data_IF_341198987162
#
_entry.id   IF_341198987162
#
_cell.length_a   1.000
_cell.length_b   1.000
_cell.length_c   1.000
_cell.angle_alpha   90.00
_cell.angle_beta   90.00
_cell.angle_gamma   90.00
#
_symmetry.space_group_name_H-M   'P 1'
#
loop_
_entity.id
_entity.type
_entity.pdbx_description
1 polymer ?
#
# COMPACT_ATOMS: atom_id res chain seq x y z
N UNK A 1 -20.24 15.19 74.96
CA UNK A 1 -20.80 13.79 74.78
C UNK A 1 -21.03 13.48 73.69
N UNK A 2 -20.63 13.21 72.28
CA UNK A 2 -21.17 12.50 71.25
C UNK A 2 -20.27 11.76 70.97
N UNK A 3 -20.09 10.66 70.27
CA UNK A 3 -19.66 9.35 70.29
C UNK A 3 -19.42 8.96 68.73
N UNK A 4 -17.36 9.33 68.90
CA UNK A 4 -17.20 8.47 67.72
C UNK A 4 -17.61 7.00 67.21
N UNK A 5 -18.66 7.10 65.93
CA UNK A 5 -18.06 5.65 65.35
C UNK A 5 -17.63 5.14 64.78
N UNK A 6 -16.78 4.48 65.17
CA UNK A 6 -15.34 3.86 64.12
C UNK A 6 -16.25 3.36 62.95
N UNK A 7 -16.46 3.26 61.80
CA UNK A 7 -16.61 2.21 60.59
C UNK A 7 -15.51 1.66 60.35
N UNK A 8 -15.57 0.07 60.60
CA UNK A 8 -15.00 -0.47 59.74
C UNK A 8 -14.74 -0.76 58.34
N UNK A 9 -14.37 -0.56 57.43
CA UNK A 9 -14.77 -0.30 56.05
C UNK A 9 -13.84 -1.94 55.87
N UNK A 10 -14.32 -2.77 55.51
CA UNK A 10 -14.11 -4.03 54.87
C UNK A 10 -14.13 -3.27 53.78
N UNK A 11 -12.68 -3.74 52.84
CA UNK A 11 -12.94 -3.53 51.83
C UNK A 11 -13.09 -4.81 51.07
N UNK A 12 -13.94 -5.38 50.61
CA UNK A 12 -14.49 -6.54 49.38
C UNK A 12 -13.16 -6.31 48.15
N UNK A 13 -12.69 -6.87 48.06
CA UNK A 13 -11.79 -7.21 46.83
C UNK A 13 -12.59 -7.85 45.47
N UNK A 14 -13.11 -6.64 45.05
CA UNK A 14 -13.82 -6.71 43.95
C UNK A 14 -13.01 -7.12 42.50
N UNK A 15 -13.02 -8.60 42.31
CA UNK A 15 -12.38 -8.93 41.28
C UNK A 15 -12.75 -8.46 40.35
N UNK A 16 -12.65 -7.71 39.38
CA UNK A 16 -13.12 -7.18 38.18
C UNK A 16 -12.82 -8.01 37.11
N UNK A 17 -13.11 -8.77 36.66
CA UNK A 17 -12.90 -9.64 35.30
C UNK A 17 -13.35 -8.52 34.19
N UNK A 18 -12.05 -7.78 33.84
CA UNK A 18 -12.24 -7.38 32.59
C UNK A 18 -11.70 -8.16 31.61
N UNK A 19 -12.86 -8.65 31.13
CA UNK A 19 -12.87 -9.27 29.52
C UNK A 19 -12.84 -8.18 28.55
N UNK A 20 -11.67 -8.38 27.82
CA UNK A 20 -10.75 -7.01 26.95
C UNK A 20 -11.75 -8.27 25.84
N UNK A 21 -13.48 -7.38 25.32
CA UNK A 21 -13.45 -8.29 24.12
C UNK A 21 -12.73 -7.04 23.06
N UNK A 22 -11.98 -8.57 22.22
CA UNK A 22 -11.70 -7.60 20.74
C UNK A 22 -12.73 -6.77 19.88
N UNK A 23 -13.07 -5.88 20.26
CA UNK A 23 -13.94 -5.24 19.40
C UNK A 23 -12.94 -4.24 17.98
N UNK A 24 -12.66 -5.79 17.32
CA UNK A 24 -12.21 -5.29 16.19
C UNK A 24 -12.80 -4.77 15.29
N UNK A 25 -13.12 -3.50 15.30
CA UNK A 25 -13.99 -2.50 14.43
C UNK A 25 -13.06 -2.47 13.21
N UNK A 26 -13.55 -3.30 12.14
CA UNK A 26 -12.78 -3.30 11.27
C UNK A 26 -12.18 -2.60 11.04
N UNK A 27 -11.11 -2.18 10.79
CA UNK A 27 -10.32 -1.29 10.13
C UNK A 27 -10.32 -0.75 8.69
N UNK A 28 -11.03 -0.45 8.18
CA UNK A 28 -11.79 0.03 6.72
C UNK A 28 -10.58 -0.72 6.10
N UNK A 29 -10.13 -1.30 5.75
CA UNK A 29 -9.36 -1.71 4.19
C UNK A 29 -9.16 -0.81 3.42
N UNK A 30 -8.56 -0.40 2.87
CA UNK A 30 -8.08 0.18 1.71
C UNK A 30 -9.00 0.11 0.25
N UNK A 31 -9.25 0.73 -0.07
CA UNK A 31 -10.53 0.79 -1.68
C UNK A 31 -9.56 0.57 -2.92
N UNK A 32 -8.29 1.01 -2.41
CA UNK A 32 -7.17 0.98 -3.80
C UNK A 32 -7.48 -0.36 -4.75
N UNK A 33 -7.09 -0.44 -5.91
CA UNK A 33 -6.45 -1.46 -6.71
C UNK A 33 -4.73 -1.83 -6.76
N UNK A 34 -4.18 -3.50 -6.53
CA UNK A 34 -3.39 -3.11 -6.53
C UNK A 34 -3.22 -4.00 -8.14
N UNK A 35 -2.41 -3.58 -8.55
CA UNK A 35 -1.72 -4.03 -10.59
C UNK A 35 -0.61 -4.04 -10.78
N UNK A 36 -0.50 -4.17 -11.94
CA UNK A 36 0.98 -4.47 -12.27
C UNK A 36 1.07 -3.68 -13.91
N UNK A 37 2.31 -3.09 -14.12
CA UNK A 37 1.94 -1.92 -15.01
C UNK A 37 2.90 -3.35 -16.08
N UNK A 38 2.65 -3.93 -16.79
CA UNK A 38 2.96 -4.63 -18.00
C UNK A 38 4.47 -4.29 -18.76
N UNK A 39 4.96 -3.00 -18.72
CA UNK A 39 6.47 -2.97 -19.15
C UNK A 39 6.97 -3.33 -18.12
N UNK A 40 6.53 -3.52 -16.50
CA UNK A 40 7.59 -4.59 -16.17
C UNK A 40 7.79 -6.05 -16.69
N UNK A 41 7.04 -6.67 -16.91
CA UNK A 41 7.55 -7.62 -18.39
C UNK A 41 7.54 -7.27 -19.66
N UNK A 42 8.50 -6.39 -20.22
CA UNK A 42 8.12 -5.87 -21.42
C UNK A 42 9.27 -6.86 -22.27
N UNK A 43 9.79 -7.83 -22.01
CA UNK A 43 10.86 -8.67 -22.84
C UNK A 43 9.89 -9.96 -22.87
N UNK A 44 8.89 -9.77 -22.41
CA UNK A 44 7.94 -11.09 -22.39
C UNK A 44 6.54 -10.29 -23.36
N UNK A 45 6.24 -11.54 -24.00
CA UNK A 45 4.39 -11.13 -24.57
C UNK A 45 3.49 -11.16 -23.58
N UNK A 46 2.21 -10.64 -24.30
CA UNK A 46 1.99 -10.05 -23.62
C UNK A 46 0.39 -11.13 -22.49
N UNK A 47 0.35 -11.91 -23.34
CA UNK A 47 -0.10 -13.24 -22.79
C UNK A 47 0.93 -13.85 -21.80
N UNK A 48 2.22 -14.17 -21.85
CA UNK A 48 3.25 -14.07 -20.39
C UNK A 48 3.11 -13.22 -19.49
N UNK A 49 3.02 -11.93 -19.98
CA UNK A 49 3.04 -10.65 -19.04
C UNK A 49 1.66 -10.81 -18.01
N UNK A 50 0.76 -11.30 -18.74
CA UNK A 50 -0.65 -11.80 -17.70
C UNK A 50 -0.32 -12.64 -16.91
N UNK A 51 0.26 -13.36 -17.92
CA UNK A 51 0.43 -14.96 -17.34
C UNK A 51 1.07 -14.55 -15.86
N UNK A 52 2.24 -14.16 -15.68
CA UNK A 52 3.20 -13.53 -14.57
C UNK A 52 2.72 -12.47 -13.96
N UNK A 53 1.69 -12.06 -14.09
CA UNK A 53 0.81 -10.99 -12.99
C UNK A 53 -0.31 -11.87 -12.66
N UNK A 54 -0.70 -12.43 -12.96
CA UNK A 54 -1.70 -14.01 -12.22
C UNK A 54 -0.71 -15.07 -10.99
N UNK A 55 0.19 -14.50 -11.93
CA UNK A 55 0.94 -16.01 -11.01
C UNK A 55 1.76 -15.26 -9.94
N UNK A 56 1.75 -14.09 -9.86
CA UNK A 56 1.67 -13.04 -8.49
C UNK A 56 0.70 -12.68 -7.25
N UNK A 57 -0.75 -13.08 -8.16
CA UNK A 57 -1.89 -13.16 -7.34
C UNK A 57 -2.16 -11.80 -7.73
N UNK A 58 -1.88 -10.90 -9.05
CA UNK A 58 -2.52 -9.73 -9.19
C UNK A 58 -4.13 -9.82 -10.75
N UNK A 59 -4.94 -8.99 -9.92
CA UNK A 59 -5.92 -9.39 -10.78
C UNK A 59 -6.46 -7.80 -11.66
N UNK A 60 -5.44 -7.12 -11.54
CA UNK A 60 -5.24 -5.79 -12.32
C UNK A 60 -3.89 -5.48 -12.86
N UNK A 61 -3.84 -4.74 -14.22
CA UNK A 61 -3.26 -4.27 -15.00
C UNK A 61 -3.28 -3.26 -15.45
N UNK A 62 -1.86 -2.68 -16.05
CA UNK A 62 -1.93 -1.39 -16.84
C UNK A 62 -1.20 -2.18 -18.25
N UNK A 63 -1.54 -2.25 -19.78
CA UNK A 63 -0.83 -1.96 -20.61
C UNK A 63 -0.12 -1.07 -21.12
N UNK A 64 1.00 -1.56 -22.40
CA UNK A 64 1.54 -0.76 -23.07
C UNK A 64 1.67 -1.21 -24.60
N UNK A 65 1.31 -0.23 -25.21
CA UNK A 65 1.27 -0.43 -26.59
C UNK A 65 2.45 -0.70 -27.01
N UNK A 66 2.53 -1.83 -27.96
CA UNK A 66 3.56 -1.93 -29.09
C UNK A 66 3.77 -3.47 -27.95
N UNK A 67 3.62 -4.36 -27.13
CA UNK A 67 4.03 -5.59 -26.80
C UNK A 67 3.54 -6.58 -27.66
N UNK A 68 4.04 -7.21 -28.15
CA UNK A 68 3.75 -8.61 -28.99
C UNK A 68 3.02 -9.27 -27.88
N UNK A 69 1.90 -9.76 -28.83
CA UNK A 69 0.35 -10.56 -27.96
C UNK A 69 1.07 -11.40 -27.57
N UNK A 70 1.55 -12.64 -28.58
CA UNK A 70 2.37 -14.16 -28.02
C UNK A 70 1.15 -15.25 -28.26
N UNK A 71 1.24 -16.23 -28.05
CA UNK A 71 0.27 -17.22 -28.21
C UNK A 71 -0.01 -17.74 -29.81
N UNK A 72 -0.94 -17.28 -30.29
CA UNK A 72 -1.34 -17.64 -31.30
C UNK A 72 -1.93 -16.43 -32.40
N UNK A 73 -1.99 -14.98 -31.50
CA UNK A 73 -1.89 -13.83 -32.05
C UNK A 73 -0.60 -12.97 -32.65
N UNK A 74 -0.43 -12.60 -33.58
CA UNK A 74 0.30 -12.32 -34.31
C UNK A 74 0.64 -10.56 -34.43
N UNK A 75 -0.68 -10.23 -33.44
CA UNK A 75 -0.75 -8.54 -33.55
C UNK A 75 0.43 -7.81 -32.09
N UNK A 76 0.72 -6.63 -32.10
CA UNK A 76 0.57 -6.15 -31.14
C UNK A 76 -0.28 -5.35 -30.28
N UNK A 77 -0.03 -5.11 -29.07
CA UNK A 77 -0.73 -4.89 -27.93
C UNK A 77 -1.19 -3.42 -28.94
N UNK A 78 -2.47 -2.83 -28.80
CA UNK A 78 -2.63 -1.09 -29.63
C UNK A 78 -4.12 -1.00 -30.28
N UNK A 79 -3.50 0.01 -30.85
CA UNK A 79 -4.97 0.58 -31.78
C UNK A 79 -4.93 0.03 -33.32
N UNK A 80 -4.14 -0.92 -33.19
CA UNK A 80 -3.81 -1.82 -34.77
C UNK A 80 -4.23 -2.91 -34.67
N UNK A 81 -4.56 -3.37 -33.35
CA UNK A 81 -4.85 -5.00 -33.14
C UNK A 81 -6.40 -5.17 -33.80
N UNK A 82 -6.25 -6.65 -34.25
CA UNK A 82 -7.65 -6.90 -35.26
C UNK A 82 -9.03 -7.37 -34.41
N UNK A 83 -9.55 -7.17 -34.60
CA UNK A 83 -11.03 -7.61 -34.30
C UNK A 83 -10.87 -8.96 -33.10
N UNK A 84 -10.02 -10.12 -33.79
CA UNK A 84 -10.08 -11.23 -33.28
C UNK A 84 -8.85 -10.95 -32.35
N UNK A 85 -8.15 -10.50 -32.53
CA UNK A 85 -6.77 -10.48 -31.31
C UNK A 85 -7.56 -9.72 -29.98
N UNK A 86 -8.10 -8.49 -30.11
CA UNK A 86 -8.94 -7.83 -29.08
C UNK A 86 -10.08 -8.75 -28.68
N UNK A 87 -10.94 -9.74 -29.65
CA UNK A 87 -11.70 -10.74 -28.64
C UNK A 87 -10.58 -12.04 -28.17
N UNK A 88 -9.94 -12.07 -28.39
CA UNK A 88 -8.88 -13.05 -28.24
C UNK A 88 -8.25 -12.98 -26.38
N UNK A 89 -7.91 -11.24 -26.85
CA UNK A 89 -7.13 -10.87 -25.11
C UNK A 89 -8.17 -10.77 -24.03
N UNK A 90 -9.73 -10.64 -24.54
CA UNK A 90 -11.20 -10.32 -23.46
C UNK A 90 -11.03 -11.48 -23.24
N UNK A 91 -11.21 -12.47 -23.80
CA UNK A 91 -11.49 -13.98 -22.95
C UNK A 91 -10.38 -14.42 -22.37
N UNK A 92 -9.13 -13.93 -22.70
CA UNK A 92 -7.61 -13.82 -21.48
C UNK A 92 -8.10 -13.72 -20.22
N UNK A 93 -8.38 -12.41 -20.39
CA UNK A 93 -8.27 -11.87 -19.18
C UNK A 93 -9.37 -11.87 -18.65
N UNK A 94 -10.37 -12.58 -19.09
CA UNK A 94 -11.93 -13.46 -18.16
C UNK A 94 -11.66 -14.52 -18.15
N UNK A 95 -11.07 -15.40 -18.41
CA UNK A 95 -10.60 -16.66 -18.26
C UNK A 95 -9.84 -16.44 -16.84
N UNK A 96 -8.78 -15.29 -16.91
CA UNK A 96 -7.49 -15.13 -15.56
C UNK A 96 -8.35 -14.07 -14.06
N UNK A 97 -9.75 -14.13 -14.51
CA UNK A 97 -10.47 -13.10 -13.58
C UNK A 97 -9.76 -11.44 -13.32
N UNK A 98 -9.09 -11.46 -14.54
CA UNK A 98 -7.92 -9.93 -14.46
C UNK A 98 -8.60 -8.95 -15.33
N UNK A 99 -8.86 -7.53 -14.43
CA UNK A 99 -9.14 -6.75 -15.65
C UNK A 99 -8.06 -5.37 -15.76
N UNK A 100 -8.27 -5.16 -16.90
CA UNK A 100 -7.81 -4.21 -17.59
C UNK A 100 -8.27 -2.79 -17.04
N UNK A 101 -7.25 -1.98 -16.10
CA UNK A 101 -7.65 -0.75 -15.45
C UNK A 101 -7.19 0.10 -16.51
N UNK A 102 -6.10 0.06 -17.11
CA UNK A 102 -5.67 1.58 -17.82
C UNK A 102 -4.62 0.89 -19.01
N UNK A 103 -4.33 2.11 -19.93
CA UNK A 103 -3.35 1.49 -21.10
C UNK A 103 -2.44 2.94 -20.75
N UNK A 104 -1.13 2.76 -21.12
CA UNK A 104 0.20 3.81 -20.92
C UNK A 104 1.37 3.06 -21.08
N UNK A 105 2.22 4.03 -20.96
CA UNK A 105 2.33 5.54 -21.23
C UNK A 105 2.06 5.99 -22.47
N UNK A 106 1.19 6.84 -22.88
CA UNK A 106 0.89 7.27 -24.51
C UNK A 106 1.61 8.65 -24.59
N UNK A 107 1.96 8.91 -26.37
CA UNK A 107 2.02 10.49 -26.33
C UNK A 107 1.15 10.51 -28.14
N UNK A 108 -0.18 10.38 -28.32
CA UNK A 108 -0.37 10.56 -29.25
C UNK A 108 0.03 11.77 -30.03
N UNK A 109 0.21 11.92 -30.95
CA UNK A 109 1.14 13.01 -32.08
C UNK A 109 -0.38 14.06 -32.43
N UNK A 110 -1.58 13.64 -33.12
CA UNK A 110 -2.39 14.21 -33.27
C UNK A 110 -4.06 13.93 -32.72
N UNK A 111 -5.13 14.46 -32.53
CA UNK A 111 -6.12 14.41 -32.00
C UNK A 111 -7.07 13.20 -32.70
N UNK A 112 -6.84 12.73 -34.06
CA UNK A 112 -7.54 11.58 -34.82
C UNK A 112 -6.68 9.92 -34.23
N UNK A 113 -5.41 10.30 -33.82
CA UNK A 113 -4.61 9.28 -32.60
C UNK A 113 -4.95 9.27 -31.07
N UNK A 114 -5.75 9.93 -30.67
CA UNK A 114 -6.33 10.34 -29.29
C UNK A 114 -7.35 9.75 -29.18
N UNK A 115 -8.28 9.89 -30.50
CA UNK A 115 -9.85 8.62 -30.79
C UNK A 115 -9.76 7.80 -30.66
N UNK A 116 -8.59 7.32 -31.17
CA UNK A 116 -8.14 5.84 -31.76
C UNK A 116 -8.20 4.89 -30.30
N UNK A 117 -6.70 5.83 -29.52
CA UNK A 117 -7.42 5.65 -27.92
C UNK A 117 -7.99 5.39 -26.86
N UNK A 118 -9.06 6.46 -27.26
CA UNK A 118 -10.22 6.62 -26.71
C UNK A 118 -11.35 5.62 -26.91
N UNK A 119 -11.01 4.88 -28.23
CA UNK A 119 -12.28 4.24 -28.25
C UNK A 119 -11.71 2.60 -28.22
N UNK A 120 -10.35 2.35 -28.46
CA UNK A 120 -9.91 1.12 -27.62
C UNK A 120 -9.73 1.30 -26.11
N UNK A 121 -9.90 2.18 -25.34
CA UNK A 121 -9.64 2.01 -23.74
C UNK A 121 -11.63 2.14 -23.20
N UNK A 122 -12.28 2.63 -24.20
CA UNK A 122 -13.70 2.38 -24.35
C UNK A 122 -14.35 0.95 -23.97
N UNK A 123 -13.56 0.29 -25.39
CA UNK A 123 -13.76 -1.21 -25.60
C UNK A 123 -13.45 -2.10 -24.57
N UNK A 124 -12.63 -1.64 -23.87
CA UNK A 124 -11.80 -2.84 -23.28
C UNK A 124 -12.08 -1.82 -21.31
N UNK A 125 -13.12 -1.21 -21.48
CA UNK A 125 -14.23 -0.52 -20.19
C UNK A 125 -12.76 -0.54 -19.24
N UNK A 126 -11.90 0.28 -20.11
CA UNK A 126 -10.47 1.09 -19.08
C UNK A 126 -11.24 2.36 -18.14
N UNK A 127 -10.61 2.48 -17.05
CA UNK A 127 -10.83 3.42 -16.13
C UNK A 127 -10.36 4.72 -16.61
N UNK A 128 -8.92 4.95 -16.91
CA UNK A 128 -7.89 5.83 -17.39
C UNK A 128 -7.09 5.30 -18.74
N UNK A 129 -6.82 6.74 -18.98
CA UNK A 129 -5.26 6.45 -20.03
C UNK A 129 -4.06 7.32 -19.25
N UNK A 130 -2.91 6.17 -19.52
CA UNK A 130 -1.98 7.06 -18.76
C UNK A 130 -0.99 7.99 -19.81
N UNK A 131 -0.48 9.31 -19.77
CA UNK A 131 0.09 9.58 -20.84
C UNK A 131 1.00 10.99 -20.45
N UNK A 132 1.68 11.04 -21.58
CA UNK A 132 2.00 12.53 -21.76
C UNK A 132 1.73 13.38 -22.27
N UNK A 133 0.75 14.03 -22.55
CA UNK A 133 -0.22 15.11 -23.78
C UNK A 133 0.50 16.34 -24.01
N UNK A 134 0.61 16.46 -25.05
CA UNK A 134 1.25 17.56 -25.58
C UNK A 134 0.64 19.15 -25.38
N UNK A 135 1.08 19.69 -24.42
CA UNK A 135 0.50 21.25 -23.82
C UNK A 135 -0.75 21.64 -25.18
N UNK A 136 -0.40 21.87 -26.13
CA UNK A 136 -1.73 22.37 -27.19
C UNK A 136 -2.68 21.51 -27.48
N UNK A 137 -2.49 19.95 -27.31
CA UNK A 137 -3.34 19.18 -26.97
C UNK A 137 -4.13 19.23 -25.70
N UNK A 138 -4.01 19.77 -24.55
CA UNK A 138 -5.17 19.93 -23.48
C UNK A 138 -6.14 19.90 -23.65
N UNK A 139 -7.06 20.90 -24.05
CA UNK A 139 -8.36 21.23 -24.22
C UNK A 139 -9.52 20.30 -24.97
N UNK A 140 -8.48 19.81 -26.05
CA UNK A 140 -8.93 18.76 -26.83
C UNK A 140 -9.17 17.46 -26.54
N UNK A 141 -7.90 16.86 -24.91
CA UNK A 141 -7.91 16.04 -24.70
C UNK A 141 -8.83 15.94 -23.67
N UNK A 142 -9.33 16.79 -22.62
CA UNK A 142 -9.86 16.81 -21.52
C UNK A 142 -11.49 16.62 -22.16
N UNK A 143 -11.91 17.29 -23.36
CA UNK A 143 -12.87 17.35 -24.16
C UNK A 143 -13.28 15.89 -24.59
N UNK A 144 -12.42 15.13 -25.04
CA UNK A 144 -12.36 13.74 -25.44
C UNK A 144 -12.47 13.18 -24.29
N UNK A 145 -11.85 12.95 -22.97
CA UNK A 145 -11.63 12.36 -21.86
C UNK A 145 -12.95 12.45 -21.63
N UNK A 146 -13.91 13.77 -21.15
CA UNK A 146 -15.32 14.09 -20.88
C UNK A 146 -16.52 13.31 -22.06
N UNK A 147 -16.16 13.16 -23.29
CA UNK A 147 -17.13 12.12 -24.32
C UNK A 147 -16.86 10.89 -23.52
N UNK A 148 -16.00 10.85 -23.85
CA UNK A 148 -15.84 8.58 -23.87
C UNK A 148 -15.81 8.53 -22.28
N UNK A 149 -15.92 9.24 -21.30
CA UNK A 149 -16.23 9.07 -20.01
C UNK A 149 -14.77 8.15 -19.17
N UNK A 150 -13.77 8.76 -19.41
CA UNK A 150 -12.33 7.66 -19.30
C UNK A 150 -11.43 8.99 -18.91
N UNK A 151 -10.17 8.93 -17.87
CA UNK A 151 -9.77 9.55 -17.10
C UNK A 151 -8.71 9.78 -18.09
N UNK A 152 -8.11 11.15 -18.50
CA UNK A 152 -5.91 10.82 -18.37
C UNK A 152 -5.75 11.33 -17.17
N UNK A 153 -4.62 10.42 -17.33
CA UNK A 153 -3.81 10.64 -15.99
C UNK A 153 -2.15 10.63 -16.51
N UNK A 154 -1.61 11.96 -16.42
CA UNK A 154 -0.60 12.74 -16.60
C UNK A 154 0.73 12.16 -15.89
N UNK A 155 1.57 10.90 -16.81
CA UNK A 155 2.52 10.40 -16.29
C UNK A 155 3.94 10.90 -16.05
N UNK A 156 4.29 11.53 -14.58
CA UNK A 156 5.56 11.90 -14.38
C UNK A 156 6.96 10.80 -14.99
N UNK A 157 7.71 11.53 -15.46
CA UNK A 157 9.39 11.25 -15.89
C UNK A 157 10.54 12.03 -15.15
N UNK A 158 11.58 11.32 -14.89
CA UNK A 158 12.91 11.93 -14.30
C UNK A 158 12.63 13.69 -15.13
N UNK A 159 13.19 14.33 -13.91
CA UNK A 159 13.82 15.79 -14.20
C UNK A 159 14.77 15.37 -15.60
N UNK A 160 14.74 16.29 -16.89
CA UNK A 160 13.67 17.50 -17.18
C UNK A 160 12.83 17.07 -18.12
N UNK A 161 12.24 16.36 -18.41
CA UNK A 161 10.66 15.77 -18.91
C UNK A 161 9.77 17.10 -18.71
N UNK A 162 8.92 16.86 -19.52
CA UNK A 162 7.73 18.10 -19.04
C UNK A 162 6.55 17.68 -18.17
N UNK A 163 6.67 16.83 -17.29
CA UNK A 163 5.67 16.49 -15.99
C UNK A 163 6.05 15.83 -15.42
N UNK A 164 7.50 16.05 -15.07
CA UNK A 164 8.97 15.93 -13.88
C UNK A 164 8.45 16.21 -12.56
N UNK A 165 7.51 17.11 -12.25
CA UNK A 165 6.89 17.48 -11.76
C UNK A 165 5.96 18.15 -10.87
N UNK A 166 5.32 17.88 -9.84
CA UNK A 166 3.50 17.74 -9.45
C UNK A 166 2.97 19.08 -10.00
N UNK A 167 3.75 20.42 -10.02
CA UNK A 167 3.31 21.84 -10.91
C UNK A 167 2.81 21.27 -11.97
N UNK A 168 3.61 20.86 -12.68
CA UNK A 168 3.72 20.49 -14.59
C UNK A 168 1.84 20.05 -14.58
N UNK A 169 1.74 19.12 -13.43
CA UNK A 169 0.23 18.19 -13.55
C UNK A 169 -0.67 19.33 -13.27
N UNK A 170 -0.49 20.32 -12.02
CA UNK A 170 -1.08 21.09 -11.58
C UNK A 170 -1.77 22.49 -12.55
N UNK A 171 -0.88 22.67 -13.56
CA UNK A 171 -0.63 23.31 -14.33
C UNK A 171 -1.54 23.25 -15.66
N UNK A 172 -1.91 21.70 -16.15
CA UNK A 172 -2.29 20.78 -17.12
C UNK A 172 -4.08 21.06 -16.49
N UNK A 173 -4.39 20.72 -15.38
CA UNK A 173 -5.48 20.16 -14.55
C UNK A 173 -6.53 21.36 -14.78
N UNK A 174 -5.22 22.42 -14.78
CA UNK A 174 -6.32 24.20 -14.68
C UNK A 174 -7.45 24.22 -15.80
N UNK A 175 -8.96 24.63 -15.41
CA UNK A 175 -9.47 24.68 -16.64
C UNK A 175 -9.70 22.84 -17.30
N UNK A 176 -9.58 21.94 -16.71
CA UNK A 176 -9.01 20.56 -17.44
C UNK A 176 -10.00 19.65 -16.12
N UNK A 177 -11.54 19.19 -15.82
CA UNK A 177 -11.70 18.38 -15.22
C UNK A 177 -11.09 16.71 -14.87
N UNK A 178 -10.81 16.33 -16.06
CA UNK A 178 -10.88 15.61 -16.85
C UNK A 178 -9.38 14.51 -16.43
N UNK A 179 -8.62 16.04 -16.33
CA UNK A 179 -7.44 15.14 -16.87
C UNK A 179 -6.67 15.42 -14.66
N UNK A 180 -5.49 14.31 -14.49
CA UNK A 180 -5.34 14.37 -13.55
C UNK A 180 -3.85 13.62 -13.88
N UNK A 181 -3.32 13.07 -12.41
CA UNK A 181 -1.88 12.15 -12.63
C UNK A 181 -2.01 10.51 -12.53
N UNK A 182 -1.06 10.09 -13.27
CA UNK A 182 -0.43 8.58 -12.98
C UNK A 182 0.76 8.93 -12.02
N UNK A 183 0.81 9.37 -10.88
CA UNK A 183 1.79 9.48 -9.78
C UNK A 183 2.86 8.35 -9.77
N UNK A 184 3.84 8.82 -10.67
CA UNK A 184 5.11 8.04 -10.67
C UNK A 184 5.92 8.70 -9.31
N UNK A 185 5.83 7.26 -8.28
CA UNK A 185 6.38 7.88 -6.90
C UNK A 185 7.69 7.73 -6.75
N UNK A 186 8.39 6.80 -8.02
CA UNK A 186 9.84 6.77 -8.38
C UNK A 186 10.23 7.77 -8.95
N UNK A 187 10.15 8.59 -9.69
CA UNK A 187 10.42 9.52 -10.56
C UNK A 187 10.34 10.91 -9.72
N UNK A 188 9.18 11.14 -8.97
CA UNK A 188 9.21 12.15 -7.64
C UNK A 188 10.60 12.45 -7.47
N UNK A 189 10.83 11.00 -6.93
CA UNK A 189 11.87 10.74 -5.63
C UNK A 189 13.31 10.83 -6.57
N UNK A 190 13.52 10.65 -7.72
CA UNK A 190 14.55 10.56 -8.37
C UNK A 190 14.84 11.90 -9.28
N UNK A 191 13.42 12.64 -9.01
CA UNK A 191 13.90 13.99 -8.92
C UNK A 191 14.16 15.24 -7.52
N UNK A 192 14.42 14.12 -6.68
CA UNK A 192 14.28 15.16 -5.64
C UNK A 192 13.33 15.63 -4.77
N UNK A 193 11.90 15.16 -5.25
CA UNK A 193 10.99 15.93 -4.70
C UNK A 193 10.60 14.16 -3.55
N UNK A 194 9.89 15.17 -2.78
CA UNK A 194 9.56 14.32 -1.86
C UNK A 194 7.87 13.46 -2.36
N UNK A 195 7.16 12.15 -2.32
CA UNK A 195 6.54 11.78 -2.86
C UNK A 195 5.23 12.16 -2.40
N UNK A 196 4.99 12.37 -0.65
CA UNK A 196 4.33 12.61 -0.14
C UNK A 196 3.92 14.05 -0.23
N UNK A 197 4.68 14.64 -0.54
CA UNK A 197 4.09 16.02 -0.76
C UNK A 197 3.58 16.31 -1.94
N UNK A 198 4.15 15.51 -3.10
CA UNK A 198 3.55 14.96 -4.49
C UNK A 198 2.50 15.31 -4.27
N UNK A 199 1.94 13.88 -3.49
CA UNK A 199 0.80 13.47 -3.41
C UNK A 199 -0.34 14.56 -2.61
N UNK A 200 0.18 14.71 -1.56
CA UNK A 200 -0.94 16.30 -0.80
C UNK A 200 -1.15 17.49 -2.19
N UNK A 201 0.15 17.57 -3.12
CA UNK A 201 -0.05 18.71 -3.25
C UNK A 201 -1.22 18.27 -4.94
N UNK A 202 -1.33 17.31 -5.13
CA UNK A 202 -2.20 16.85 -6.23
C UNK A 202 -3.43 15.60 -5.51
N UNK A 203 -4.64 16.08 -4.03
CA UNK A 203 -5.54 15.56 -3.61
C UNK A 203 -6.28 16.12 -4.27
N UNK A 204 -6.79 14.69 -4.98
CA UNK A 204 -8.51 14.92 -5.79
C UNK A 204 -8.30 14.45 -7.22
N UNK A 205 -6.98 14.57 -7.75
CA UNK A 205 -6.17 14.22 -8.77
C UNK A 205 -5.39 13.19 -9.17
N UNK A 206 -5.29 12.58 -8.59
CA UNK A 206 -4.43 11.30 -8.52
C UNK A 206 -5.09 10.43 -8.83
N UNK A 207 -5.76 9.68 -10.34
CA UNK A 207 -5.98 8.83 -10.95
C UNK A 207 -5.59 7.41 -10.79
N UNK A 208 -4.27 7.19 -10.85
CA UNK A 208 -3.34 6.40 -11.13
C UNK A 208 -2.23 6.33 -10.53
N UNK A 209 -1.42 5.35 -9.57
CA UNK A 209 -0.07 5.57 -9.20
C UNK A 209 0.74 4.62 -9.71
N UNK A 210 2.02 5.04 -10.03
CA UNK A 210 3.12 3.39 -10.51
C UNK A 210 3.78 3.80 -9.50
N UNK A 211 3.95 2.12 -9.09
CA UNK A 211 4.77 2.02 -7.54
C UNK A 211 5.99 1.68 -8.29
N UNK A 212 6.98 2.19 -7.37
CA UNK A 212 8.40 2.04 -7.66
C UNK A 212 9.23 2.57 -6.42
N UNK A 213 10.32 1.63 -6.34
CA UNK A 213 10.94 2.21 -5.32
C UNK A 213 12.48 2.25 -5.87
N UNK A 214 12.86 3.12 -5.55
CA UNK A 214 14.65 3.21 -5.89
C UNK A 214 15.50 3.17 -4.94
N UNK A 215 17.19 2.81 -5.17
CA UNK A 215 18.19 2.78 -4.37
C UNK A 215 18.91 3.94 -4.01
N UNK A 216 18.51 5.03 -4.45
CA UNK A 216 19.19 6.63 -4.24
C UNK A 216 18.01 7.62 -4.54
N UNK A 217 18.00 8.96 -3.27
CA UNK A 217 17.34 9.94 -3.47
C UNK A 217 17.80 10.84 -4.42
N UNK A 218 16.95 11.66 -5.23
CA UNK A 218 17.52 12.86 -5.68
C UNK A 218 18.79 12.55 -6.87
N UNK A 219 18.81 11.24 -7.70
CA UNK A 219 19.33 10.45 -8.56
C UNK A 219 18.23 10.04 -9.80
N UNK A 220 18.61 11.07 -11.13
CA UNK A 220 17.63 10.61 -12.20
C UNK A 220 17.52 8.89 -12.65
N UNK A 221 19.03 8.65 -12.57
CA UNK A 221 19.32 7.20 -13.48
C UNK A 221 19.73 6.28 -12.06
N UNK A 222 18.96 6.57 -10.80
CA UNK A 222 18.59 5.27 -9.43
C UNK A 222 18.28 4.58 -10.04
N UNK A 223 18.56 3.32 -10.29
CA UNK A 223 17.93 1.80 -10.25
C UNK A 223 16.86 1.78 -9.31
N UNK A 224 15.65 1.15 -9.88
CA UNK A 224 14.88 0.45 -9.14
C UNK A 224 14.94 -1.21 -8.27
N UNK A 225 14.17 -1.08 -7.01
CA UNK A 225 14.73 -2.07 -6.01
C UNK A 225 12.76 -2.71 -5.94
N UNK A 226 13.28 -4.08 -5.09
CA UNK A 226 11.82 -3.82 -4.10
C UNK A 226 10.85 -2.83 -3.77
N UNK A 227 10.20 -2.97 -3.86
CA UNK A 227 9.45 -1.71 -2.91
C UNK A 227 9.35 -2.12 -1.22
N UNK A 228 9.78 -0.81 -0.25
CA UNK A 228 10.09 -1.08 1.29
C UNK A 228 11.83 -1.68 1.16
N UNK A 229 12.43 -1.56 0.22
CA UNK A 229 14.07 -1.97 0.47
C UNK A 229 14.49 -0.80 -0.10
N UNK A 230 14.01 0.29 -1.01
CA UNK A 230 14.42 1.24 -1.28
C UNK A 230 14.19 2.42 -0.12
N UNK A 231 14.65 3.82 -0.96
CA UNK A 231 14.43 5.20 -0.13
C UNK A 231 13.37 5.84 0.10
N UNK A 232 12.09 5.25 -0.77
CA UNK A 232 11.08 6.01 -0.88
C UNK A 232 10.17 5.43 0.59
N UNK A 233 9.78 6.54 1.40
CA UNK A 233 8.87 5.94 2.44
C UNK A 233 7.68 5.56 2.09
N UNK A 234 7.26 4.41 1.81
CA UNK A 234 6.18 3.91 1.27
C UNK A 234 5.08 3.50 2.41
N UNK A 235 5.46 3.62 3.84
CA UNK A 235 4.36 3.54 4.49
C UNK A 235 3.58 5.10 4.91
N UNK A 236 4.37 6.18 4.84
CA UNK A 236 3.89 7.20 4.76
C UNK A 236 2.53 7.30 3.01
N UNK A 237 3.67 7.10 2.45
CA UNK A 237 2.66 7.14 0.93
C UNK A 237 1.30 6.40 1.05
N UNK A 238 1.10 5.54 2.03
CA UNK A 238 0.05 4.29 1.67
C UNK A 238 -0.93 5.32 2.60
N UNK A 239 -0.47 5.59 4.11
CA UNK A 239 -0.87 6.72 5.15
C UNK A 239 -1.35 7.58 4.41
N UNK A 240 -0.85 8.56 3.19
CA UNK A 240 -1.33 9.81 2.68
C UNK A 240 -2.70 9.20 1.81
N UNK A 241 -2.38 8.70 1.25
CA UNK A 241 -3.57 7.34 -0.15
C UNK A 241 -4.40 7.34 0.75
N UNK A 242 -4.34 6.71 1.84
CA UNK A 242 -5.88 6.06 2.47
C UNK A 242 -6.48 7.69 3.37
N UNK A 243 -5.63 9.05 3.53
CA UNK A 243 -6.10 10.10 4.49
C UNK A 243 -7.20 10.39 3.02
N UNK A 244 -6.42 10.56 1.52
CA UNK A 244 -7.45 11.06 0.57
C UNK A 244 -8.57 9.91 0.00
N UNK A 245 -8.76 9.10 0.39
CA UNK A 245 -9.44 7.89 0.34
C UNK A 245 -9.34 7.51 -1.27
N UNK A 246 -8.01 7.18 -1.40
CA UNK A 246 -7.62 6.98 -2.63
C UNK A 246 -8.14 5.40 -3.35
N UNK A 247 -9.22 5.41 -4.84
CA UNK A 247 -9.42 4.10 -5.00
C UNK A 247 -9.29 3.22 -6.16
N UNK A 248 -8.22 4.36 -6.80
CA UNK A 248 -7.47 3.93 -8.34
C UNK A 248 -6.61 2.71 -8.29
N UNK A 249 -5.86 2.87 -9.02
CA UNK A 249 -5.31 1.29 -9.10
C UNK A 249 -3.75 2.08 -8.86
N UNK A 250 -3.14 1.05 -8.01
CA UNK A 250 -1.93 1.08 -7.41
C UNK A 250 -0.89 0.39 -8.73
N UNK A 251 -0.05 -0.01 -9.54
CA UNK A 251 0.35 -0.20 -10.72
C UNK A 251 1.82 -0.33 -10.18
N UNK A 252 2.29 -1.68 -9.92
CA UNK A 252 3.70 -2.33 -9.95
C UNK A 252 4.21 -1.99 -11.14
N UNK A 253 5.53 -1.49 -10.46
CA UNK A 253 6.43 -0.93 -12.42
C UNK A 253 8.06 -1.19 -11.93
N UNK A 254 8.08 -2.79 -12.01
CA UNK A 254 10.03 -2.62 -11.63
C UNK A 254 10.92 -3.33 -12.90
N UNK A 255 10.97 -1.49 -13.17
CA UNK A 255 12.07 -1.34 -14.11
C UNK A 255 13.85 -1.48 -14.19
N UNK A 256 13.50 -3.07 -12.69
CA UNK A 256 14.94 -3.74 -12.92
C UNK A 256 14.81 -5.45 -12.84
N UNK A 257 15.94 -6.24 -12.72
CA UNK A 257 15.93 -7.81 -13.28
C UNK A 257 14.82 -8.01 -14.13
N UNK A 258 15.00 -7.75 -15.63
CA UNK A 258 13.95 -7.76 -16.36
C UNK A 258 13.73 -9.31 -16.51
N UNK A 259 14.84 -10.48 -16.63
CA UNK A 259 14.00 -11.53 -17.02
C UNK A 259 13.69 -12.30 -16.25
N UNK A 260 14.05 -11.95 -14.66
CA UNK A 260 13.21 -12.42 -13.34
C UNK A 260 12.36 -11.78 -12.25
N UNK A 261 11.92 -10.71 -12.91
CA UNK A 261 11.05 -9.52 -11.97
C UNK A 261 9.84 -10.13 -11.34
N UNK A 262 9.13 -11.28 -11.81
CA UNK A 262 8.16 -11.86 -11.68
C UNK A 262 8.29 -12.11 -9.90
N UNK A 263 9.20 -12.31 -9.57
CA UNK A 263 9.47 -12.66 -7.76
C UNK A 263 9.23 -11.23 -6.85
N UNK A 264 9.96 -10.58 -7.84
CA UNK A 264 9.62 -8.79 -7.03
C UNK A 264 8.76 -8.33 -7.18
N UNK A 265 7.91 -8.56 -8.25
CA UNK A 265 6.23 -7.92 -8.41
C UNK A 265 5.51 -8.93 -7.15
N UNK A 266 6.19 -10.38 -7.26
CA UNK A 266 4.64 -10.73 -5.86
C UNK A 266 5.43 -10.86 -4.26
N UNK A 267 6.94 -10.26 -4.18
CA UNK A 267 7.13 -9.52 -3.30
C UNK A 267 7.13 -8.71 -2.33
N UNK A 268 6.35 -7.55 -3.96
CA UNK A 268 5.81 -5.99 -3.44
C UNK A 268 4.46 -6.33 -3.10
N UNK A 269 3.61 -7.02 -4.02
CA UNK A 269 2.21 -7.65 -3.59
C UNK A 269 1.86 -7.39 -2.34
N UNK A 270 3.14 -8.66 -1.51
CA UNK A 270 2.65 -8.92 -0.50
C UNK A 270 2.82 -7.54 0.73
N UNK A 271 3.71 -7.01 0.45
CA UNK A 271 4.35 -5.61 0.79
C UNK A 271 3.20 -4.95 1.18
N UNK A 272 2.50 -4.55 -0.10
CA UNK A 272 1.29 -3.48 -0.46
C UNK A 272 0.15 -4.21 0.28
N UNK A 273 -0.56 -5.62 0.30
CA UNK A 273 -1.34 -6.14 1.20
C UNK A 273 -1.46 -6.04 2.40
N UNK A 274 0.00 -6.21 3.09
CA UNK A 274 0.11 -6.04 4.42
C UNK A 274 -0.41 -4.66 4.84
N UNK A 275 -0.10 -3.63 3.93
CA UNK A 275 -0.37 -2.21 4.15
C UNK A 275 -1.47 -1.93 3.97
N UNK A 276 -1.95 -2.25 3.00
CA UNK A 276 -3.57 -2.33 3.31
C UNK A 276 -4.71 -2.65 3.37
N UNK A 277 -4.71 -3.84 4.57
CA UNK A 277 -5.05 -4.10 5.41
C UNK A 277 -4.30 -3.10 6.36
N UNK A 278 -4.90 -2.97 7.18
CA UNK A 278 -4.18 -1.97 8.64
C UNK A 278 -3.44 -3.05 9.00
N UNK A 279 -2.39 -2.91 9.35
CA UNK A 279 -1.47 -4.06 9.61
C UNK A 279 -1.33 -4.39 10.97
N UNK A 280 -2.84 -5.69 10.69
CA UNK A 280 -3.35 -5.94 11.90
C UNK A 280 -2.41 -6.07 13.10
N UNK A 281 -2.68 -5.66 14.39
CA UNK A 281 -1.85 -6.15 16.09
C UNK A 281 -1.45 -7.58 15.32
N UNK A 282 -0.33 -7.62 15.39
CA UNK A 282 0.56 -9.43 15.38
C UNK A 282 0.75 -9.29 16.87
N UNK A 283 -0.01 -10.17 16.76
CA UNK A 283 0.15 -10.99 18.48
C UNK A 283 1.67 -11.14 18.75
N UNK A 284 2.27 -10.64 19.43
CA UNK A 284 3.40 -10.85 19.77
C UNK A 284 3.79 -12.41 20.72
N UNK A 285 2.70 -12.40 20.94
CA UNK A 285 2.82 -13.89 22.16
C UNK A 285 2.98 -14.76 21.34
N UNK A 286 2.54 -14.88 19.38
CA UNK A 286 2.61 -15.97 19.12
C UNK A 286 3.69 -16.26 18.15
N UNK A 287 4.56 -15.00 18.47
CA UNK A 287 5.93 -14.90 17.04
C UNK A 287 7.00 -15.12 18.27
N UNK A 288 6.61 -15.62 19.64
CA UNK A 288 7.99 -16.30 20.37
C UNK A 288 9.23 -14.87 19.73
N UNK A 289 9.17 -13.54 20.14
CA UNK A 289 10.54 -13.25 19.72
C UNK A 289 11.78 -13.12 20.12
N UNK A 290 11.89 -13.79 21.35
CA UNK A 290 12.80 -14.71 22.13
C UNK A 290 13.11 -15.64 22.16
N UNK A 291 12.57 -16.71 21.43
CA UNK A 291 12.63 -17.75 21.37
C UNK A 291 11.46 -18.82 22.47
N UNK A 292 10.73 -18.17 23.20
CA UNK A 292 10.01 -18.40 24.13
C UNK A 292 9.03 -19.46 24.10
N UNK A 293 9.20 -20.33 25.15
CA UNK A 293 8.85 -22.25 24.66
C UNK A 293 8.93 -22.80 23.37
N UNK A 294 10.64 -22.20 22.65
CA UNK A 294 10.75 -23.66 22.06
C UNK A 294 11.19 -23.94 22.27
N UNK A 295 11.86 -25.80 21.60
CA UNK A 295 12.15 -26.78 22.06
C UNK A 295 13.83 -26.51 22.30
N UNK A 296 14.21 -27.29 23.44
CA UNK A 296 15.85 -27.40 23.78
C UNK A 296 16.51 -28.02 22.54
N UNK A 297 16.39 -28.64 21.03
CA UNK A 297 17.12 -28.72 20.21
C UNK A 297 17.28 -27.50 19.03
N UNK A 298 16.05 -26.91 19.40
CA UNK A 298 15.90 -25.24 18.49
C UNK A 298 16.51 -24.44 19.06
N UNK A 299 16.36 -24.15 21.18
CA UNK A 299 17.28 -23.13 21.33
C UNK A 299 17.31 -23.53 22.88
N UNK A 300 18.65 -24.13 23.07
CA UNK A 300 19.36 -24.83 24.47
C UNK A 300 18.71 -23.90 25.55
N UNK A 301 18.31 -22.77 25.63
CA UNK A 301 18.26 -21.87 27.04
C UNK A 301 17.08 -21.44 26.55
N UNK A 302 16.20 -21.54 25.87
CA UNK A 302 15.04 -20.85 25.89
C UNK A 302 14.02 -20.32 26.99
N UNK A 303 13.86 -19.08 27.15
CA UNK A 303 12.87 -18.99 27.88
C UNK A 303 11.68 -19.74 27.84
N UNK A 304 10.28 -19.75 29.08
CA UNK A 304 9.27 -20.30 28.95
C UNK A 304 8.65 -19.07 28.42
N UNK A 305 7.60 -20.16 27.90
CA UNK A 305 6.40 -19.21 27.54
C UNK A 305 5.96 -18.38 28.52
N UNK A 306 6.19 -17.25 28.47
CA UNK A 306 5.42 -16.29 30.01
C UNK A 306 3.55 -16.50 29.95
N UNK A 307 3.35 -15.94 30.93
CA UNK A 307 1.58 -15.81 31.12
C UNK A 307 0.99 -14.42 30.49
N UNK A 308 0.00 -14.85 30.04
CA UNK A 308 -0.81 -13.77 29.39
C UNK A 308 -1.70 -12.94 31.07
N UNK A 309 -1.31 -13.98 32.22
CA UNK A 309 -1.88 -13.56 33.28
C UNK A 309 -0.93 -13.13 34.07
N UNK A 310 -1.01 -11.81 34.88
CA UNK A 310 0.24 -11.00 35.58
C UNK A 310 -0.76 -10.56 36.66
N UNK A 311 -0.12 -10.90 38.12
CA UNK A 311 -0.24 -9.83 39.26
C UNK A 311 -0.22 -8.52 39.27
N UNK A 312 -0.68 -7.40 39.50
CA UNK A 312 -0.32 -6.27 39.48
C UNK A 312 -0.45 -5.64 40.73
N UNK A 313 0.21 -5.10 41.84
CA UNK A 313 0.51 -4.09 42.85
C UNK A 313 -0.36 -2.69 42.70
N UNK A 314 -1.48 -1.99 42.36
CA UNK A 314 -1.44 -0.81 42.65
C UNK A 314 -1.19 -0.35 44.36
N UNK A 315 -0.27 0.73 43.98
CA UNK A 315 -0.32 2.26 44.83
C UNK A 315 -0.40 3.29 44.52
N UNK A 316 -1.57 3.58 44.95
CA UNK A 316 -2.19 4.82 45.18
C UNK A 316 -1.79 5.96 46.47
N UNK A 317 -1.04 7.18 46.23
CA UNK A 317 -0.95 7.84 46.64
C UNK A 317 -1.85 9.41 46.52
N UNK A 318 -3.02 9.72 47.03
CA UNK A 318 -3.64 10.99 46.74
C UNK A 318 -4.17 12.07 47.31
N UNK A 319 -4.60 13.20 47.21
CA UNK A 319 -4.90 14.42 47.93
C UNK A 319 -6.23 14.71 47.00
N UNK A 320 -7.34 14.79 48.21
CA UNK A 320 -8.66 15.47 47.93
C UNK A 320 -8.58 16.28 48.47
N UNK A 321 -9.62 17.70 47.97
CA UNK A 321 -9.80 19.32 48.46
C UNK A 321 -11.52 19.05 48.32
N UNK A 322 -12.08 19.16 49.35
CA UNK A 322 -13.41 19.06 49.03
C UNK A 322 -13.78 20.98 48.80
N UNK A 323 -13.85 21.25 47.95
CA UNK A 323 -14.90 22.60 47.22
C UNK A 323 -15.83 22.98 47.23
N UNK A 324 -16.43 23.05 49.20
CA UNK A 324 -17.68 23.64 49.50
C UNK A 324 -18.43 22.30 50.04
N UNK A 325 -19.37 21.75 49.70
CA UNK A 325 -20.14 21.08 50.26
C UNK A 325 -20.77 19.84 49.07
N UNK A 326 -20.40 20.35 47.51
CA UNK A 326 -21.29 19.89 47.28
C UNK A 326 -20.13 19.32 46.01
N UNK A 327 -18.91 19.97 46.03
CA UNK A 327 -17.84 19.34 44.82
C UNK A 327 -16.44 19.38 45.71
N UNK A 328 -16.02 18.13 45.39
CA UNK A 328 -14.31 17.99 45.81
C UNK A 328 -13.44 17.55 44.44
N UNK A 329 -12.01 18.15 44.84
CA UNK A 329 -11.31 17.61 43.58
C UNK A 329 -10.30 16.89 44.08
N UNK A 330 -9.96 15.84 43.44
CA UNK A 330 -8.93 14.81 43.77
C UNK A 330 -7.76 14.96 42.73
N UNK A 331 -6.09 14.52 43.36
CA UNK A 331 -5.54 13.94 42.39
C UNK A 331 -4.64 13.01 42.88
N UNK A 332 -4.66 11.79 42.21
CA UNK A 332 -4.32 11.04 42.57
C UNK A 332 -2.51 10.46 41.91
N UNK A 333 -1.79 10.16 42.39
CA UNK A 333 -0.56 9.72 41.82
C UNK A 333 -0.93 7.60 41.74
N UNK A 334 -1.08 7.03 40.81
CA UNK A 334 -0.81 5.11 40.56
C UNK A 334 -0.13 4.79 40.11
N UNK A 335 1.36 4.29 41.29
CA UNK A 335 2.26 3.10 40.53
C UNK A 335 1.44 1.66 40.98
N UNK A 336 1.86 1.39 39.37
CA UNK A 336 1.77 -0.55 39.11
C UNK A 336 2.93 -1.17 39.31
N UNK A 337 3.07 -2.00 40.35
CA UNK A 337 3.96 -2.80 40.63
C UNK A 337 3.94 -4.17 39.79
N UNK A 338 4.44 -4.55 38.56
CA UNK A 338 4.35 -5.61 37.84
C UNK A 338 5.65 -6.51 38.09
N UNK A 339 5.44 -7.75 38.14
CA UNK A 339 6.53 -8.65 37.97
C UNK A 339 7.02 -9.11 36.74
N UNK A 340 6.80 -8.77 35.85
CA UNK A 340 7.14 -9.18 34.73
C UNK A 340 8.02 -8.36 33.44
N UNK A 341 8.96 -8.01 32.79
CA UNK A 341 9.12 -7.52 31.65
C UNK A 341 8.59 -7.70 30.44
N UNK A 342 7.67 -8.84 30.11
CA UNK A 342 6.88 -8.94 29.14
C UNK A 342 5.78 -7.72 28.76
N UNK A 343 5.56 -6.49 29.46
CA UNK A 343 4.67 -5.54 29.37
C UNK A 343 4.65 -5.23 27.76
N UNK A 344 5.57 -4.65 27.55
CA UNK A 344 6.24 -4.20 26.16
C UNK A 344 6.48 -5.00 24.95
N UNK A 345 6.64 -6.19 25.78
CA UNK A 345 7.77 -7.37 25.01
C UNK A 345 8.96 -6.54 24.43
N UNK A 346 9.62 -5.95 24.61
CA UNK A 346 10.72 -5.40 24.12
C UNK A 346 12.35 -5.75 25.19
N UNK A 347 12.94 -6.39 24.39
CA UNK A 347 14.18 -7.06 25.02
C UNK A 347 15.43 -7.13 24.50
N UNK A 348 16.94 -6.96 25.11
CA UNK A 348 17.91 -6.67 24.23
C UNK A 348 18.71 -8.44 23.74
N UNK A 349 17.58 -9.11 23.90
CA UNK A 349 17.99 -10.62 23.08
C UNK A 349 17.23 -10.72 22.44
N UNK A 350 16.87 -10.86 21.15
CA UNK A 350 16.07 -11.49 20.03
C UNK A 350 16.70 -12.71 19.39
N UNK A 351 15.93 -13.82 19.00
CA UNK A 351 16.10 -15.18 18.31
C UNK A 351 17.03 -14.71 17.27
N UNK A 352 18.15 -15.21 16.28
CA UNK A 352 18.51 -15.27 15.13
C UNK A 352 17.68 -15.39 13.88
N UNK A 353 17.54 -14.39 13.18
CA UNK A 353 16.33 -14.37 11.78
C UNK A 353 16.53 -15.86 11.23
N UNK A 354 17.91 -16.67 11.05
CA UNK A 354 17.90 -17.08 9.98
C UNK A 354 17.25 -18.87 10.83
N UNK A 355 16.51 -18.50 12.03
CA UNK A 355 16.10 -19.34 13.04
C UNK A 355 14.26 -19.73 12.96
N UNK A 356 13.76 -18.18 12.20
CA UNK A 356 12.19 -18.43 12.15
C UNK A 356 11.96 -19.54 10.77
N UNK A 357 12.75 -19.83 9.68
CA UNK A 357 12.46 -21.01 8.94
C UNK A 357 12.11 -21.77 9.46
N UNK A 358 13.07 -22.16 10.39
CA UNK A 358 13.14 -23.52 10.84
C UNK A 358 12.00 -24.07 12.26
N UNK A 359 10.83 -23.32 12.06
CA UNK A 359 9.93 -23.56 13.47
C UNK A 359 8.49 -22.46 13.08
N UNK A 360 8.59 -21.50 12.49
CA UNK A 360 7.11 -20.59 11.85
C UNK A 360 6.78 -21.57 10.86
N UNK A 361 5.57 -21.95 10.82
CA UNK A 361 5.19 -23.21 9.74
C UNK A 361 4.89 -21.61 8.58
N UNK A 362 5.13 -21.93 7.18
CA UNK A 362 4.77 -20.71 6.58
C UNK A 362 3.66 -20.05 6.45
N UNK A 363 2.60 -20.23 7.05
CA UNK A 363 1.43 -20.08 7.13
C UNK A 363 1.02 -19.01 8.89
N UNK A 364 2.08 -18.82 9.33
CA UNK A 364 2.14 -18.25 10.61
C UNK A 364 3.43 -17.74 10.74
N UNK A 365 4.44 -17.62 9.51
CA UNK A 365 5.27 -16.38 8.64
C UNK A 365 4.55 -15.75 8.11
N UNK A 366 3.36 -15.04 8.16
CA UNK A 366 2.40 -15.38 6.75
C UNK A 366 1.34 -14.16 7.10
N UNK A 367 1.17 -14.24 8.47
CA UNK A 367 0.09 -12.72 9.19
C UNK A 367 0.72 -11.69 9.46
#
# INVERSE_FOLDING_TARGET
MRTIKNILFISIILLAFTKCSNNNTAASSADWKLGVQLWTFRLFSFTDAVNKADSAGIRYIEAFPGQPLGGNMRDSFGVAMSPASRAQIKELLKGKNIQMVAIGVIVPKNIAEWQQYFELAKEFNLSYISTEPLKDQWDAVDSLAGVYNIKIAIHDHPNPTAYWSPDSVLAAIKGHPNIGACADVGHWARSGFDPVECLKKLEGHVYGAHLKDIKVFNDTHAADTIVGKGVINFDAIFTELKRQKFSGMMSIEQESNWEHNMQDVAATAKYVDMAGNDRGYVNLYDLNLEGAGLPPEVLKDAPEKYDLWQMAIPLGLGVKWDIGRQLALGIEYMYRMTFTDYLDNVSDKYLNPALYSAYLEPDQAAR
#
